data_IF_540686963431
#
_entry.id   IF_540686963431
#
_cell.length_a   1.000
_cell.length_b   1.000
_cell.length_c   1.000
_cell.angle_alpha   90.00
_cell.angle_beta   90.00
_cell.angle_gamma   90.00
#
_symmetry.space_group_name_H-M   'P 1'
#
loop_
_entity.id
_entity.type
_entity.pdbx_description
1 polymer ?
#
# COMPACT_ATOMS: atom_id res chain seq x y z
N UNK A 1 -32.29 -51.10 -36.26
CA UNK A 1 -33.67 -50.75 -35.29
C UNK A 1 -33.30 -50.84 -33.90
N UNK A 2 -32.14 -50.13 -33.14
CA UNK A 2 -32.13 -49.84 -31.49
C UNK A 2 -32.03 -48.17 -31.44
N UNK A 3 -32.92 -47.86 -31.38
CA UNK A 3 -33.20 -46.24 -30.67
C UNK A 3 -32.31 -46.08 -28.71
N UNK A 4 -31.25 -45.72 -29.09
CA UNK A 4 -30.69 -45.44 -27.65
C UNK A 4 -31.01 -43.67 -27.46
N UNK A 5 -31.87 -43.25 -26.28
CA UNK A 5 -31.57 -42.37 -25.96
C UNK A 5 -30.64 -41.55 -25.13
N UNK A 6 -29.88 -41.09 -25.75
CA UNK A 6 -28.70 -40.43 -24.56
C UNK A 6 -29.32 -39.09 -23.85
N UNK A 7 -29.63 -39.30 -22.70
CA UNK A 7 -30.22 -38.48 -22.16
C UNK A 7 -29.25 -37.23 -21.22
N UNK A 8 -29.52 -36.12 -22.09
CA UNK A 8 -28.00 -35.21 -21.77
C UNK A 8 -28.17 -34.56 -20.28
N UNK A 9 -27.17 -35.14 -19.20
CA UNK A 9 -27.47 -34.48 -18.28
C UNK A 9 -26.98 -33.08 -17.78
N UNK A 10 -27.47 -31.87 -17.68
CA UNK A 10 -26.92 -30.81 -17.57
C UNK A 10 -26.66 -30.47 -16.10
N UNK A 11 -25.79 -30.58 -15.85
CA UNK A 11 -24.71 -29.96 -14.46
C UNK A 11 -24.18 -28.87 -14.23
N UNK A 12 -25.12 -28.00 -13.94
CA UNK A 12 -25.21 -26.63 -13.74
C UNK A 12 -24.38 -26.29 -12.24
N UNK A 13 -22.68 -25.97 -12.40
CA UNK A 13 -21.83 -25.57 -11.57
C UNK A 13 -22.04 -24.44 -11.31
N UNK A 14 -22.53 -24.14 -10.11
CA UNK A 14 -22.63 -23.23 -9.36
C UNK A 14 -21.47 -22.27 -8.89
N UNK A 15 -20.53 -21.69 -9.39
CA UNK A 15 -19.49 -21.40 -8.69
C UNK A 15 -19.93 -19.95 -7.75
N UNK A 16 -19.57 -20.41 -6.41
CA UNK A 16 -20.12 -19.62 -5.07
C UNK A 16 -18.53 -18.44 -5.32
N UNK A 17 -18.48 -17.34 -5.92
CA UNK A 17 -17.64 -16.44 -5.47
C UNK A 17 -17.86 -16.12 -4.26
N UNK A 18 -16.54 -16.85 -3.37
CA UNK A 18 -16.36 -16.40 -1.64
C UNK A 18 -15.30 -15.00 -2.11
N UNK A 19 -16.03 -13.98 -1.87
CA UNK A 19 -15.43 -12.24 -1.85
C UNK A 19 -14.27 -12.74 -0.66
N UNK A 20 -12.93 -12.88 -0.87
CA UNK A 20 -11.89 -13.09 -0.26
C UNK A 20 -11.79 -11.35 0.29
N UNK A 21 -11.88 -10.66 1.29
CA UNK A 21 -11.16 -9.35 1.54
C UNK A 21 -9.90 -9.77 1.75
N UNK A 22 -9.24 -9.29 0.31
CA UNK A 22 -7.46 -9.62 0.11
C UNK A 22 -7.06 -7.85 0.99
N UNK A 23 -6.22 -8.11 2.00
CA UNK A 23 -5.37 -7.57 2.65
C UNK A 23 -4.33 -7.02 1.26
N UNK A 24 -4.63 -5.68 0.87
CA UNK A 24 -3.67 -5.85 -0.20
C UNK A 24 -1.96 -5.68 0.07
N UNK A 25 -1.10 -6.69 -0.33
CA UNK A 25 -0.02 -6.83 0.21
C UNK A 25 1.16 -6.99 -1.69
N UNK A 26 1.66 -5.71 -0.98
CA UNK A 26 2.61 -5.16 -2.47
C UNK A 26 3.85 -5.63 -2.36
N UNK A 27 4.65 -6.53 -3.06
CA UNK A 27 6.11 -6.89 -2.76
C UNK A 27 6.53 -6.38 -4.43
N UNK A 28 7.86 -6.02 -3.85
CA UNK A 28 9.17 -6.10 -5.42
C UNK A 28 9.24 -7.54 -5.49
N UNK A 29 9.46 -7.28 -6.78
CA UNK A 29 10.52 -8.83 -8.12
C UNK A 29 11.64 -9.24 -6.40
N UNK A 30 12.41 -8.55 -5.81
CA UNK A 30 13.46 -8.64 -5.16
C UNK A 30 12.99 -8.92 -3.49
N UNK A 31 12.14 -9.08 -3.51
CA UNK A 31 11.76 -9.58 -1.70
C UNK A 31 11.26 -8.49 -0.78
N UNK A 32 11.05 -7.79 -1.06
CA UNK A 32 10.59 -6.37 -0.06
C UNK A 32 8.66 -6.32 -0.49
N UNK A 33 8.48 -6.96 0.56
CA UNK A 33 7.34 -6.44 1.37
C UNK A 33 6.20 -5.18 2.10
N UNK A 34 4.86 -4.61 1.32
CA UNK A 34 4.70 -3.90 1.86
C UNK A 34 3.22 -3.62 2.02
N UNK A 35 2.91 -3.61 3.74
CA UNK A 35 1.37 -4.54 4.29
C UNK A 35 1.03 -3.15 4.90
N UNK A 36 0.07 -3.67 5.70
CA UNK A 36 -0.87 -2.79 6.52
C UNK A 36 -0.72 -1.40 6.42
N UNK A 37 -1.29 -1.16 5.15
CA UNK A 37 -1.02 0.41 4.49
C UNK A 37 -1.76 0.84 5.23
N UNK A 38 -2.00 2.32 5.56
CA UNK A 38 -3.01 3.13 6.22
C UNK A 38 -2.56 4.60 5.70
N UNK A 39 -3.66 5.18 5.52
CA UNK A 39 -4.09 6.60 5.27
C UNK A 39 -5.58 7.28 5.93
N UNK A 40 -5.08 8.82 6.34
CA UNK A 40 -6.84 9.20 6.75
C UNK A 40 -7.35 9.60 5.33
N UNK A 41 -8.65 10.17 5.04
CA UNK A 41 -9.50 10.91 4.10
C UNK A 41 -9.02 12.65 4.85
N UNK A 42 -9.08 12.76 4.15
CA UNK A 42 -8.32 14.42 3.99
C UNK A 42 -8.97 15.64 2.78
N UNK A 43 -8.86 17.10 3.56
CA UNK A 43 -9.58 17.82 2.44
C UNK A 43 -8.40 18.21 1.35
N UNK A 44 -9.13 18.64 -0.19
CA UNK A 44 -7.86 19.73 -0.82
C UNK A 44 -6.95 20.50 0.08
N UNK A 45 -5.78 20.33 -0.41
CA UNK A 45 -4.35 21.37 0.66
C UNK A 45 -3.89 20.73 2.16
N UNK A 46 -4.53 20.01 2.60
CA UNK A 46 -4.00 18.85 3.44
C UNK A 46 -3.25 18.24 3.52
N UNK A 47 -2.18 18.34 4.33
CA UNK A 47 -1.64 17.11 4.49
C UNK A 47 -1.64 15.92 5.07
N UNK A 48 -1.25 14.11 4.77
CA UNK A 48 -1.44 13.29 5.39
C UNK A 48 -0.59 12.27 5.51
N UNK A 49 -0.25 11.50 6.62
CA UNK A 49 0.49 10.52 6.64
C UNK A 49 -0.06 9.83 6.59
N UNK A 50 0.87 8.73 5.45
CA UNK A 50 0.87 7.03 5.18
C UNK A 50 1.76 6.36 6.32
N UNK A 51 1.17 5.68 6.78
CA UNK A 51 1.82 5.01 7.52
C UNK A 51 1.91 2.73 6.82
N UNK A 52 2.69 2.21 6.82
CA UNK A 52 3.00 0.95 6.52
C UNK A 52 3.86 -0.08 7.34
N UNK A 53 3.60 -1.17 7.15
CA UNK A 53 4.54 -2.17 7.68
C UNK A 53 5.68 -2.78 6.41
N UNK A 54 6.73 -2.70 5.98
CA UNK A 54 7.88 -3.17 5.28
C UNK A 54 8.41 -4.33 5.94
N UNK A 55 8.40 -5.79 5.30
CA UNK A 55 9.42 -6.69 5.58
C UNK A 55 10.20 -7.13 4.31
N UNK A 56 11.70 -7.04 4.51
CA UNK A 56 12.89 -7.35 3.71
C UNK A 56 13.12 -8.45 3.57
N UNK A 57 12.15 -9.25 3.11
CA UNK A 57 12.87 -10.87 2.56
C UNK A 57 14.75 -11.25 2.59
N UNK A 58 15.20 -10.29 1.92
CA UNK A 58 16.06 -10.53 1.52
C UNK A 58 17.02 -10.15 2.37
N UNK A 59 18.86 -11.22 2.00
CA UNK A 59 19.75 -11.04 2.35
C UNK A 59 20.69 -10.22 2.80
N UNK A 60 20.15 -8.74 2.38
CA UNK A 60 20.77 -7.64 2.56
C UNK A 60 20.24 -6.18 2.92
N UNK A 61 20.54 -5.32 3.39
CA UNK A 61 19.73 -4.18 4.10
C UNK A 61 20.09 -3.00 2.36
N UNK A 62 18.66 -3.12 2.62
CA UNK A 62 18.29 -1.87 1.33
C UNK A 62 17.54 -0.02 2.13
N UNK A 63 17.40 0.43 0.96
CA UNK A 63 16.99 1.98 1.61
C UNK A 63 16.06 2.20 1.02
N UNK A 64 15.06 2.65 1.83
CA UNK A 64 13.80 3.81 0.93
C UNK A 64 14.51 5.61 1.27
N UNK A 65 14.25 5.69 -0.28
CA UNK A 65 15.53 6.97 -0.55
C UNK A 65 14.49 8.08 -1.20
N UNK A 66 13.08 7.51 -1.52
CA UNK A 66 12.14 8.78 -1.40
C UNK A 66 10.59 8.14 -1.83
N UNK A 67 9.82 8.39 -1.98
CA UNK A 67 8.06 8.48 -2.50
C UNK A 67 7.62 9.26 -3.26
N UNK A 68 6.60 8.98 -4.39
CA UNK A 68 6.02 10.29 -5.28
C UNK A 68 4.85 9.65 -5.22
N UNK A 69 3.92 10.64 -5.26
CA UNK A 69 2.19 10.66 -5.91
C UNK A 69 2.13 11.58 -6.12
N UNK A 70 0.83 11.23 -7.37
CA UNK A 70 0.14 12.23 -8.26
C UNK A 70 -0.87 12.91 -7.16
N UNK A 71 -1.17 12.35 -6.37
CA UNK A 71 -2.60 12.78 -5.60
C UNK A 71 -1.75 14.32 -4.12
N UNK A 72 -0.40 14.34 -4.23
CA UNK A 72 -0.47 15.43 -3.37
C UNK A 72 0.77 16.57 -4.14
N UNK A 73 1.44 17.44 -3.86
CA UNK A 73 2.04 17.99 -3.96
C UNK A 73 2.96 17.88 -4.06
N UNK A 74 3.63 17.45 -2.90
CA UNK A 74 4.82 17.34 -2.30
C UNK A 74 4.69 15.29 -1.80
N UNK A 75 5.96 14.81 -1.60
CA UNK A 75 5.73 13.45 -0.91
C UNK A 75 7.19 13.84 -0.11
N UNK A 76 7.09 13.39 0.92
CA UNK A 76 8.32 13.54 1.69
C UNK A 76 8.38 11.79 2.74
N UNK A 77 9.99 11.47 3.10
CA UNK A 77 10.12 10.65 4.39
C UNK A 77 10.32 11.84 5.70
N UNK A 78 9.84 11.49 6.70
CA UNK A 78 9.72 12.27 7.83
C UNK A 78 9.98 10.94 8.82
N UNK A 79 10.50 11.54 10.07
CA UNK A 79 10.64 11.22 11.33
C UNK A 79 10.12 11.76 12.66
N UNK A 80 8.81 11.54 12.66
CA UNK A 80 8.52 12.24 13.89
C UNK A 80 8.11 13.85 13.11
N UNK A 81 8.65 14.47 13.46
CA UNK A 81 8.41 16.14 12.29
C UNK A 81 9.54 16.47 11.70
N UNK A 82 11.11 15.66 11.60
CA UNK A 82 12.09 15.69 10.49
C UNK A 82 12.02 15.11 9.36
N UNK A 83 12.40 15.80 8.81
CA UNK A 83 12.78 15.26 7.11
C UNK A 83 13.80 14.44 6.98
N UNK A 84 13.74 13.19 6.77
CA UNK A 84 14.53 12.45 6.10
C UNK A 84 14.59 12.02 4.71
N UNK A 85 16.10 12.01 4.34
CA UNK A 85 16.58 11.42 2.90
C UNK A 85 16.51 10.09 3.09
N UNK A 86 16.18 9.35 3.86
CA UNK A 86 16.47 7.71 3.95
C UNK A 86 16.06 7.30 4.95
N UNK A 87 15.10 6.05 4.94
CA UNK A 87 15.04 5.14 5.79
C UNK A 87 15.47 3.60 5.91
N UNK A 88 16.20 3.21 6.49
CA UNK A 88 16.92 2.00 6.97
C UNK A 88 15.76 0.57 6.30
N UNK A 89 16.04 -0.20 5.53
CA UNK A 89 14.96 -1.36 5.26
C UNK A 89 15.80 -2.85 5.38
N UNK A 90 16.11 -3.44 6.92
CA UNK A 90 16.98 -4.06 7.25
C UNK A 90 16.91 -5.53 6.84
N UNK A 91 17.62 -6.25 6.00
CA UNK A 91 17.78 -8.01 6.08
C UNK A 91 16.92 -8.32 6.78
N UNK A 92 16.07 -8.90 6.52
CA UNK A 92 15.02 -10.43 7.40
C UNK A 92 14.19 -9.90 8.66
N UNK A 93 13.93 -8.71 8.26
CA UNK A 93 13.34 -7.40 9.90
C UNK A 93 12.03 -6.79 8.99
N UNK A 94 11.05 -6.90 9.71
CA UNK A 94 9.90 -6.24 9.63
C UNK A 94 9.87 -4.81 10.45
N UNK A 95 9.88 -3.80 9.08
CA UNK A 95 9.97 -2.59 10.18
C UNK A 95 8.51 -1.75 9.96
N UNK A 96 7.84 -1.29 10.59
CA UNK A 96 6.28 -0.61 10.88
C UNK A 96 6.85 1.23 11.07
N UNK A 97 5.78 1.65 9.84
CA UNK A 97 5.87 3.05 10.07
C UNK A 97 4.76 3.31 11.29
N UNK A 98 5.19 4.12 12.25
CA UNK A 98 4.51 4.48 13.35
C UNK A 98 4.31 6.24 13.50
N UNK A 99 2.96 6.77 13.99
CA UNK A 99 2.93 8.47 14.65
C UNK A 99 3.92 8.46 15.23
N UNK A 100 4.51 9.81 15.17
CA UNK A 100 5.59 10.07 16.06
C UNK A 100 6.81 9.51 15.46
N UNK A 101 7.03 8.59 14.70
CA UNK A 101 8.06 8.18 14.13
C UNK A 101 8.62 7.99 12.38
N UNK A 102 8.74 6.71 11.85
CA UNK A 102 8.87 7.00 10.78
C UNK A 102 7.72 6.86 9.40
N UNK A 103 7.23 8.35 8.72
CA UNK A 103 6.06 7.77 7.76
C UNK A 103 6.56 8.11 6.52
N UNK A 104 5.63 8.28 5.67
CA UNK A 104 5.27 8.75 4.18
C UNK A 104 4.64 10.03 4.64
N UNK A 105 5.01 11.33 4.05
CA UNK A 105 3.88 12.87 4.69
C UNK A 105 4.09 13.12 3.14
N UNK A 106 2.59 12.70 2.60
CA UNK A 106 2.04 13.59 1.82
C UNK A 106 1.45 15.08 1.85
N UNK A 107 2.00 16.34 1.40
CA UNK A 107 1.87 17.69 1.21
C UNK A 107 0.99 17.88 0.27
N UNK A 108 0.34 18.53 0.65
CA UNK A 108 -1.09 19.46 -0.06
C UNK A 108 -1.19 18.72 -0.93
N UNK A 109 -3.06 18.08 -0.77
CA UNK A 109 -3.26 17.22 -0.97
C UNK A 109 -4.36 17.80 -2.25
N UNK A 110 -3.96 17.30 -3.68
CA UNK A 110 -4.58 18.10 -4.69
C UNK A 110 -6.15 17.93 -4.98
N UNK A 111 -6.58 16.85 -4.11
CA UNK A 111 -7.73 16.71 -4.04
C UNK A 111 -8.29 16.78 -3.13
N UNK A 112 -9.63 16.20 -2.70
CA UNK A 112 -10.48 15.84 -1.46
C UNK A 112 -10.67 14.14 -1.77
N UNK A 113 -10.21 13.87 -0.31
CA UNK A 113 -9.90 12.38 -0.43
C UNK A 113 -10.83 11.91 0.49
N UNK A 114 -11.88 10.96 0.19
CA UNK A 114 -12.94 10.29 0.83
C UNK A 114 -12.12 9.05 1.52
N UNK A 115 -13.35 8.27 2.69
CA UNK A 115 -13.01 6.91 3.08
C UNK A 115 -13.86 6.21 1.79
N UNK A 116 -12.52 5.08 1.27
CA UNK A 116 -13.03 4.20 0.39
C UNK A 116 -12.14 4.60 -1.18
N UNK A 117 -11.69 5.95 -0.94
CA UNK A 117 -11.06 6.26 -2.47
C UNK A 117 -9.66 5.36 -2.07
N UNK A 118 -8.81 5.66 -3.20
CA UNK A 118 -7.76 4.66 -3.17
C UNK A 118 -6.34 5.49 -3.96
N UNK A 119 -5.36 5.76 -3.55
CA UNK A 119 -4.56 6.62 -3.85
C UNK A 119 -3.15 5.85 -4.39
N UNK A 120 -2.65 5.98 -5.63
CA UNK A 120 -1.29 5.18 -5.65
C UNK A 120 -0.12 6.22 -5.37
N UNK A 121 0.80 5.16 -4.36
CA UNK A 121 2.24 5.93 -4.16
C UNK A 121 2.90 4.89 -5.03
N UNK A 122 4.31 5.71 -5.32
CA UNK A 122 5.38 5.02 -5.34
C UNK A 122 6.67 5.16 -4.42
N UNK A 123 6.91 4.00 -3.99
CA UNK A 123 7.90 3.71 -3.09
C UNK A 123 9.21 3.45 -3.73
N UNK A 124 10.85 4.79 -3.67
CA UNK A 124 11.32 4.46 -4.16
C UNK A 124 12.69 4.25 -3.48
N UNK A 125 13.74 2.26 -3.67
CA UNK A 125 14.37 2.00 -3.02
C UNK A 125 15.81 2.29 -3.54
N UNK A 126 16.95 1.97 -3.06
CA UNK A 126 17.89 2.18 -3.19
C UNK A 126 18.63 1.05 -4.17
N UNK A 127 18.47 -0.05 -4.20
CA UNK A 127 18.87 -1.21 -3.96
C UNK A 127 18.09 -2.06 -4.73
N UNK A 128 16.66 -1.62 -4.68
CA UNK A 128 15.81 -3.28 -5.16
C UNK A 128 14.85 -1.81 -6.15
N UNK A 129 14.18 -2.39 -6.84
CA UNK A 129 12.93 -1.85 -8.01
C UNK A 129 12.18 -0.42 -7.15
N UNK A 130 11.79 0.02 -8.11
CA UNK A 130 10.31 1.30 -7.66
C UNK A 130 9.56 0.50 -7.16
N UNK A 131 8.30 0.53 -6.34
CA UNK A 131 7.21 -0.56 -5.62
C UNK A 131 5.90 0.81 -5.55
N UNK A 132 5.50 0.47 -6.60
CA UNK A 132 3.81 1.32 -6.45
C UNK A 132 3.09 0.26 -6.00
N UNK A 133 2.57 1.34 -4.42
CA UNK A 133 1.10 0.80 -3.61
C UNK A 133 0.39 1.19 -3.99
N UNK A 134 -1.05 0.57 -3.74
CA UNK A 134 -2.05 0.96 -3.87
C UNK A 134 -2.61 1.21 -1.98
N UNK A 135 -2.65 2.73 -2.10
CA UNK A 135 -3.41 3.37 -0.45
C UNK A 135 -4.66 3.27 -0.01
N UNK A 136 -5.44 2.65 0.45
CA UNK A 136 -7.06 2.67 0.60
C UNK A 136 -6.77 3.84 1.71
N UNK A 137 -7.78 5.05 1.61
CA UNK A 137 -8.25 5.84 2.16
C UNK A 137 -9.00 5.45 3.23
N UNK A 138 -8.98 5.46 4.61
CA UNK A 138 -9.63 5.26 5.86
C UNK A 138 -10.62 6.70 6.48
N UNK A 139 -11.09 6.17 7.68
CA UNK A 139 -11.16 6.79 8.87
C UNK A 139 -9.80 7.44 9.33
N UNK A 140 -10.05 9.24 9.29
CA UNK A 140 -9.05 10.08 9.48
C UNK A 140 -8.68 9.58 11.03
N UNK A 141 -7.65 9.55 11.44
CA UNK A 141 -6.97 9.35 12.87
C UNK A 141 -6.84 11.12 13.49
N UNK A 142 -7.72 11.08 14.82
CA UNK A 142 -7.31 12.23 15.46
C UNK A 142 -5.61 12.43 15.80
N UNK A 143 -4.52 12.07 15.25
CA UNK A 143 -3.44 12.17 15.59
C UNK A 143 -2.82 12.80 14.25
N UNK A 144 -3.50 12.66 13.62
CA UNK A 144 -3.03 14.07 12.23
C UNK A 144 -3.32 15.11 12.33
N UNK A 145 -2.44 15.78 12.19
CA UNK A 145 -2.48 17.49 12.98
C UNK A 145 -1.39 18.16 11.32
#
# INVERSE_FOLDING_TARGET
>A
MNRCLFALLLTAILLTACGSSSTASETTESGIEVHQIKMGAGAQGEDRALYLAMHNHGSETDQLIGASSGAADVVQLQNGTEIVEVIPVYANTEFVFIPDGYHVMLIGLKQELHVGDEIEVVLQFRDHEDLTIRVPVGEATEHEH
#
